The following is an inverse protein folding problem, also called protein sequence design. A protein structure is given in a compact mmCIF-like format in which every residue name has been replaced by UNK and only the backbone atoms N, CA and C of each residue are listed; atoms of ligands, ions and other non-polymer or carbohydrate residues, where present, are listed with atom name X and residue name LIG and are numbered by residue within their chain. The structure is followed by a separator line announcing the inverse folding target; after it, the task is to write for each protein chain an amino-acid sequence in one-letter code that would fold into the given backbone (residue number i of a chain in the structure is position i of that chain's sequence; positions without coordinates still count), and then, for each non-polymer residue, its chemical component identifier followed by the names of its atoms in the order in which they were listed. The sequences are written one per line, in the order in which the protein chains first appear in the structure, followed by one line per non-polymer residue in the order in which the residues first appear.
data_IF_541352598426
#
_entry.id   IF_541352598426
#
_cell.length_a   1.000
_cell.length_b   1.000
_cell.length_c   1.000
_cell.angle_alpha   90.00
_cell.angle_beta   90.00
_cell.angle_gamma   90.00
#
_symmetry.space_group_name_H-M   'P 1'
#
loop_
_entity.id
_entity.type
_entity.pdbx_description
1 polymer ?
#
# COMPACT_ATOMS: atom_id res chain seq x y z
N UNK A 1 -4.80 14.51 -8.27
CA UNK A 1 -3.46 13.80 -8.57
C UNK A 1 -2.70 13.07 -7.55
N UNK A 2 -3.08 12.94 -6.32
CA UNK A 2 -2.84 12.49 -5.16
C UNK A 2 -3.18 11.06 -5.10
N UNK A 3 -4.31 10.96 -4.56
CA UNK A 3 -5.60 9.77 -4.34
C UNK A 3 -5.76 9.37 -5.16
N UNK A 4 -5.79 9.87 -6.46
CA UNK A 4 -6.22 8.65 -7.77
C UNK A 4 -4.76 8.23 -8.11
N UNK A 5 -3.39 8.69 -7.80
CA UNK A 5 -2.70 7.71 -8.28
C UNK A 5 -2.11 6.80 -7.15
N UNK A 6 -2.60 7.19 -5.53
CA UNK A 6 -2.74 5.75 -5.08
C UNK A 6 -3.20 5.04 -5.33
N UNK A 7 -4.56 4.90 -5.77
CA UNK A 7 -6.16 3.87 -6.12
C UNK A 7 -5.80 3.46 -7.18
N UNK A 8 -5.05 3.97 -8.14
CA UNK A 8 -4.39 3.48 -9.52
C UNK A 8 -3.78 2.50 -9.32
N UNK A 9 -1.99 2.64 -8.25
CA UNK A 9 -1.00 2.05 -7.46
C UNK A 9 -2.01 0.55 -7.03
N UNK A 10 -2.96 0.95 -5.92
CA UNK A 10 -3.39 -0.33 -5.52
C UNK A 10 -4.57 -1.03 -6.49
N UNK A 11 -4.93 -0.53 -7.41
CA UNK A 11 -5.74 -1.19 -8.47
C UNK A 11 -4.89 -2.27 -9.26
N UNK A 12 -3.33 -1.58 -9.86
CA UNK A 12 -2.47 -2.17 -10.35
C UNK A 12 -1.83 -3.58 -9.17
N UNK A 13 -1.85 -3.35 -8.12
CA UNK A 13 -1.62 -4.09 -7.54
C UNK A 13 -2.34 -5.51 -6.84
N UNK A 14 -4.19 -5.05 -6.97
CA UNK A 14 -4.78 -6.16 -7.02
C UNK A 14 -4.84 -6.60 -8.56
N UNK A 15 -4.45 -6.12 -9.45
CA UNK A 15 -4.40 -6.99 -10.88
C UNK A 15 -3.17 -7.76 -10.77
N UNK A 16 -2.06 -7.44 -10.33
CA UNK A 16 -1.36 -8.35 -10.24
C UNK A 16 -1.20 -9.47 -9.48
N UNK A 17 -1.90 -9.52 -8.36
CA UNK A 17 -2.28 -10.09 -7.30
C UNK A 17 -3.25 -11.47 -8.03
N UNK A 18 -4.09 -11.05 -8.66
CA UNK A 18 -5.38 -11.76 -9.42
C UNK A 18 -4.40 -12.31 -10.90
N UNK A 19 -3.42 -12.04 -11.71
CA UNK A 19 -2.84 -12.67 -12.40
C UNK A 19 -2.67 -13.57 -12.09
N UNK A 20 -1.85 -14.14 -10.84
CA UNK A 20 -1.35 -14.92 -10.06
C UNK A 20 -2.05 -15.68 -8.70
N UNK A 21 -2.94 -16.36 -8.88
CA UNK A 21 -3.82 -16.56 -8.00
C UNK A 21 -3.06 -17.77 -7.00
N UNK A 22 -2.82 -17.24 -5.62
CA UNK A 22 -1.95 -18.10 -5.06
C UNK A 22 -0.80 -17.69 -4.39
N UNK A 23 -0.45 -16.68 -5.22
CA UNK A 23 1.18 -16.12 -5.36
C UNK A 23 1.37 -16.22 -3.64
N UNK A 24 0.39 -15.01 -3.48
CA UNK A 24 0.71 -14.81 -2.08
C UNK A 24 0.53 -15.28 -0.66
N UNK A 25 -0.30 -16.67 -0.72
CA UNK A 25 0.09 -17.49 0.00
C UNK A 25 1.16 -18.23 -0.05
N UNK A 26 1.71 -19.05 -0.79
CA UNK A 26 3.08 -19.16 -1.23
C UNK A 26 4.20 -17.88 -0.39
N UNK A 27 3.92 -17.09 -0.65
CA UNK A 27 4.69 -15.83 -0.10
C UNK A 27 4.71 -16.20 1.41
N UNK A 28 3.24 -15.84 1.71
CA UNK A 28 3.41 -16.22 3.17
C UNK A 28 3.96 -17.15 3.88
N UNK A 29 3.31 -18.35 3.25
CA UNK A 29 4.22 -19.61 3.97
C UNK A 29 5.87 -19.90 3.53
N UNK A 30 6.30 -19.07 2.12
CA UNK A 30 7.66 -19.13 2.45
C UNK A 30 8.38 -18.29 3.72
N UNK A 31 7.59 -16.70 4.05
CA UNK A 31 7.84 -16.00 4.95
C UNK A 31 8.12 -16.18 6.17
N UNK A 32 7.05 -17.60 6.83
CA UNK A 32 7.41 -18.43 7.96
C UNK A 32 7.93 -19.42 7.94
N UNK A 33 8.69 -20.04 6.67
CA UNK A 33 9.64 -20.78 6.55
C UNK A 33 10.95 -19.84 7.02
N UNK A 34 11.02 -18.83 6.39
CA UNK A 34 12.28 -18.08 6.23
C UNK A 34 12.53 -17.35 7.95
N UNK A 35 11.31 -17.05 8.53
CA UNK A 35 11.83 -16.13 9.45
C UNK A 35 12.64 -17.57 10.88
N UNK A 36 12.34 -18.56 10.55
CA UNK A 36 13.28 -20.02 11.33
C UNK A 36 14.26 -20.15 11.30
N UNK A 37 15.06 -19.90 9.81
CA UNK A 37 16.13 -19.90 9.20
C UNK A 37 16.87 -18.31 8.86
N UNK A 38 18.10 -18.07 9.66
CA UNK A 38 18.39 -16.79 9.71
C UNK A 38 18.79 -16.37 8.27
N UNK A 39 19.72 -17.53 7.41
CA UNK A 39 20.17 -17.47 5.70
C UNK A 39 19.16 -16.78 5.13
N UNK A 40 18.06 -17.67 5.42
CA UNK A 40 16.85 -17.85 4.20
C UNK A 40 16.42 -16.41 4.51
N UNK A 41 16.22 -15.79 5.59
CA UNK A 41 15.48 -14.64 6.25
C UNK A 41 16.43 -13.40 5.53
N UNK A 42 17.61 -13.29 6.00
CA UNK A 42 18.26 -12.27 5.32
C UNK A 42 18.32 -11.89 3.83
N UNK A 43 18.42 -13.47 3.10
CA UNK A 43 17.90 -13.47 1.36
C UNK A 43 16.51 -13.20 1.15
N UNK A 44 15.71 -13.14 1.84
CA UNK A 44 14.41 -12.86 1.31
C UNK A 44 14.32 -11.25 1.74
N UNK A 45 14.97 -10.67 3.08
CA UNK A 45 15.04 -9.33 3.32
C UNK A 45 15.49 -8.12 2.37
N UNK A 46 16.47 -8.64 1.80
CA UNK A 46 17.34 -8.65 0.69
C UNK A 46 16.34 -8.07 -0.50
N UNK A 47 15.69 -9.08 -1.06
CA UNK A 47 14.95 -9.51 -1.98
C UNK A 47 13.46 -8.61 -2.15
N UNK A 48 12.86 -8.64 -0.75
CA UNK A 48 11.71 -7.76 -0.15
C UNK A 48 12.14 -6.39 -0.95
N UNK A 49 13.07 -5.91 0.34
CA UNK A 49 14.09 -4.31 0.10
C UNK A 49 13.49 -3.82 -1.27
N UNK A 50 13.90 -4.55 -2.48
CA UNK A 50 13.75 -4.25 -3.76
C UNK A 50 12.13 -3.51 -4.52
N UNK A 51 11.43 -4.79 -3.74
CA UNK A 51 10.18 -4.81 -3.61
C UNK A 51 9.66 -3.70 -3.08
N UNK A 52 10.23 -3.14 -1.90
CA UNK A 52 9.88 -1.89 -0.98
C UNK A 52 10.30 -0.45 -1.27
N UNK A 53 11.70 -0.67 -2.41
CA UNK A 53 12.17 0.41 -2.73
C UNK A 53 11.20 0.89 -4.43
N UNK A 54 10.99 0.19 -4.85
CA UNK A 54 9.91 0.38 -6.20
C UNK A 54 8.79 0.70 -5.33
N UNK A 55 7.81 0.58 -4.78
CA UNK A 55 6.61 1.27 -3.92
C UNK A 55 6.84 2.30 -3.74
N UNK A 56 8.09 2.63 -2.76
CA UNK A 56 7.98 3.33 -1.93
C UNK A 56 8.44 5.24 -2.81
N UNK A 57 9.11 4.75 -4.19
CA UNK A 57 9.58 5.48 -5.04
C UNK A 57 8.26 6.03 -5.82
N UNK A 58 7.31 5.09 -6.51
CA UNK A 58 6.10 5.80 -6.98
C UNK A 58 5.54 6.13 -6.03
N UNK A 59 5.39 6.15 -4.33
CA UNK A 59 5.02 6.85 -3.37
C UNK A 59 5.35 8.23 -3.03
N UNK A 60 6.76 8.43 -3.47
CA UNK A 60 6.99 10.08 -3.81
C UNK A 60 6.47 10.60 -4.88
N UNK A 61 6.55 9.87 -5.80
CA UNK A 61 6.17 10.62 -7.29
C UNK A 61 4.23 10.82 -6.98
N UNK A 62 3.45 10.42 -5.96
CA UNK A 62 2.32 10.91 -6.03
C UNK A 62 2.26 12.29 -4.95
N UNK A 63 3.28 12.63 -4.34
CA UNK A 63 3.57 13.68 -3.51
C UNK A 63 4.23 14.90 -4.16
N UNK A 64 5.26 14.72 -5.15
CA UNK A 64 5.75 15.63 -5.77
C UNK A 64 4.97 16.44 -6.50
N UNK A 65 4.04 15.80 -7.56
CA UNK A 65 2.92 17.36 -8.25
C UNK A 65 2.28 17.90 -7.44
N UNK A 66 1.91 17.69 -6.20
CA UNK A 66 0.83 18.23 -5.27
C UNK A 66 1.43 19.11 -4.47
N UNK A 67 2.41 19.28 -4.04
CA UNK A 67 2.98 19.55 -2.67
C UNK A 67 3.06 19.69 -1.76
N UNK A 68 2.73 18.24 -1.45
CA UNK A 68 2.39 17.68 -0.08
C UNK A 68 4.10 17.22 0.31
N UNK A 69 4.41 17.00 1.57
CA UNK A 69 4.96 15.78 2.24
C UNK A 69 4.19 15.00 2.74
N UNK A 70 4.65 13.51 2.59
CA UNK A 70 4.43 12.67 3.18
C UNK A 70 4.20 12.49 4.83
N UNK A 71 3.15 12.02 5.52
CA UNK A 71 3.33 11.73 6.93
C UNK A 71 4.18 11.17 7.17
N UNK A 72 4.52 10.06 6.93
CA UNK A 72 6.08 9.12 7.19
C UNK A 72 6.83 8.89 5.90
N UNK A 73 7.98 8.63 6.39
CA UNK A 73 8.70 7.97 5.50
C UNK A 73 8.23 7.09 4.47
N UNK A 74 8.30 7.38 3.19
CA UNK A 74 7.35 6.64 2.28
C UNK A 74 7.89 4.88 1.94
N UNK A 75 8.90 4.85 2.77
CA UNK A 75 9.53 3.49 2.56
C UNK A 75 8.73 2.66 4.10
N UNK A 76 8.51 3.29 5.34
CA UNK A 76 7.57 3.22 6.03
C UNK A 76 6.16 2.89 5.56
N UNK A 77 5.36 3.60 5.09
CA UNK A 77 4.27 3.54 4.11
C UNK A 77 4.52 2.83 3.42
N UNK A 78 5.41 1.85 2.42
CA UNK A 78 5.13 1.07 1.23
C UNK A 78 5.30 -0.26 2.25
N UNK A 79 5.89 -0.01 3.12
CA UNK A 79 6.13 -1.60 4.44
C UNK A 79 4.50 -1.63 4.98
N UNK A 80 3.79 -0.80 5.13
CA UNK A 80 3.05 -0.86 5.34
C UNK A 80 1.78 -1.72 4.06
N UNK A 81 1.76 -0.78 2.84
CA UNK A 81 1.30 -1.79 1.97
C UNK A 81 1.73 -3.26 1.78
N UNK A 82 2.80 -3.66 2.09
CA UNK A 82 3.04 -4.61 1.95
C UNK A 82 2.42 -5.94 2.64
N UNK A 83 2.34 -5.48 3.78
CA UNK A 83 1.78 -5.91 5.05
C UNK A 83 0.94 -6.14 5.11
N UNK A 84 0.05 -4.67 4.86
CA UNK A 84 -1.41 -5.06 4.23
C UNK A 84 -2.06 -6.08 3.57
N UNK A 85 -1.23 -6.02 2.25
CA UNK A 85 -1.54 -6.87 0.96
C UNK A 85 -2.15 -8.42 1.71
N UNK A 86 -0.63 -8.66 2.46
CA UNK A 86 -0.99 -10.04 2.68
C UNK A 86 -1.23 -10.79 3.63
N UNK A 87 -1.95 -9.55 4.73
CA UNK A 87 -2.74 -10.01 5.77
C UNK A 87 -4.40 -10.05 5.39
N UNK A 88 -4.65 -9.03 4.24
CA UNK A 88 -5.87 -8.80 3.24
C UNK A 88 -5.78 -10.01 2.39
N UNK A 89 -4.52 -10.43 1.90
CA UNK A 89 -5.12 -12.36 1.10
C UNK A 89 -5.07 -13.12 1.91
N UNK A 90 -4.97 -13.03 2.98
CA UNK A 90 -5.10 -14.38 4.46
C UNK A 90 -6.34 -14.29 4.67
N UNK A 91 -6.71 -13.51 5.06
CA UNK A 91 -8.02 -13.05 5.72
C UNK A 91 -9.39 -13.35 4.47
N UNK A 92 -9.14 -12.81 3.66
CA UNK A 92 -9.99 -13.18 2.23
C UNK A 92 -9.85 -14.70 1.91
N UNK A 93 -8.87 -15.13 1.83
CA UNK A 93 -8.70 -16.59 1.88
C UNK A 93 -9.93 -17.60 2.84
N UNK A 94 -10.17 -17.01 4.64
CA UNK A 94 -10.94 -17.69 4.81
C UNK A 94 -12.45 -17.05 5.17
N UNK A 95 -12.54 -15.61 4.71
CA UNK A 95 -14.14 -15.10 4.61
C UNK A 95 -13.31 -14.20 3.07
N UNK A 96 -13.90 -14.66 1.94
CA UNK A 96 -14.45 -13.77 0.85
C UNK A 96 -14.37 -12.77 0.59
N UNK A 97 -15.33 -12.33 1.56
CA UNK A 97 -15.92 -10.71 2.30
C UNK A 97 -15.31 -9.97 2.86
N UNK A 98 -13.70 -10.40 3.27
CA UNK A 98 -13.44 -9.58 4.41
C UNK A 98 -12.56 -8.75 3.84
N UNK A 99 -12.25 -7.64 4.49
CA UNK A 99 -12.00 -5.83 4.06
C UNK A 99 -11.92 -5.45 2.73
N UNK A 100 -13.22 -5.30 2.59
CA UNK A 100 -13.60 -4.58 1.00
C UNK A 100 -12.82 -3.84 0.61
N UNK A 101 -12.24 -3.66 -0.89
CA UNK A 101 -11.57 -2.69 -1.62
C UNK A 101 -11.62 -1.39 -1.25
N UNK A 102 -12.85 -0.81 -1.47
CA UNK A 102 -13.57 0.52 -1.36
C UNK A 102 -12.81 0.90 0.49
N UNK A 103 -13.33 0.07 1.32
CA UNK A 103 -12.64 0.77 2.24
C UNK A 103 -10.91 0.71 2.83
N UNK A 104 -10.46 -0.12 1.65
CA UNK A 104 -8.90 -0.14 2.33
C UNK A 104 -8.65 0.92 1.35
N UNK A 105 -9.23 1.59 0.27
CA UNK A 105 -8.62 2.33 -0.48
C UNK A 105 -8.74 3.96 -0.07
N UNK A 106 -9.97 4.05 0.82
CA UNK A 106 -10.48 4.84 1.89
C UNK A 106 -9.57 5.42 2.85
N UNK A 107 -9.32 4.14 3.84
CA UNK A 107 -8.00 4.22 4.69
C UNK A 107 -7.09 4.39 4.52
N UNK A 108 -6.50 3.85 3.14
CA UNK A 108 -5.09 4.29 3.23
C UNK A 108 -5.12 5.52 2.40
N UNK A 109 -5.87 6.14 1.90
CA UNK A 109 -5.92 7.79 1.44
C UNK A 109 -6.48 8.44 2.38
N UNK A 110 -6.73 8.19 3.54
CA UNK A 110 -6.83 8.85 4.74
C UNK A 110 -5.46 8.91 5.69
N UNK A 111 -4.88 7.78 5.78
CA UNK A 111 -3.05 7.65 6.54
C UNK A 111 -2.38 8.39 5.60
N UNK A 112 -2.31 8.05 4.33
CA UNK A 112 -1.13 8.87 3.58
C UNK A 112 -1.89 10.36 3.33
N UNK A 113 -2.68 10.80 3.77
CA UNK A 113 -3.38 12.09 3.86
C UNK A 113 -3.27 12.77 2.34
N UNK A 114 -3.10 12.28 1.62
CA UNK A 114 -3.52 12.44 -0.03
C UNK A 114 -4.67 13.03 -0.25
N UNK A 115 -5.56 13.77 0.61
CA UNK A 115 -7.20 14.02 0.57
C UNK A 115 -7.18 15.16 -1.07
N UNK A 116 -7.98 15.23 -1.66
CA UNK A 116 -8.46 15.97 -2.35
C UNK A 116 -8.48 17.10 -1.85
N UNK A 117 -7.96 18.32 -2.69
CA UNK A 117 -7.64 20.11 -1.64
C UNK A 117 -8.72 20.14 -2.05
N UNK A 118 -9.88 19.64 -2.92
CA UNK A 118 -10.79 20.74 -3.44
C UNK A 118 -11.40 21.28 -2.38
N UNK A 119 -11.52 20.80 -1.19
CA UNK A 119 -12.46 20.59 0.05
C UNK A 119 -12.05 22.21 1.01
N UNK A 120 -11.18 22.54 1.12
CA UNK A 120 -10.29 23.70 1.40
C UNK A 120 -10.76 25.08 1.24
N UNK A 121 -10.67 25.30 0.19
CA UNK A 121 -11.36 26.86 -0.57
C UNK A 121 -12.39 27.43 -0.41
N UNK A 122 -13.54 26.45 -0.51
CA UNK A 122 -14.84 27.09 0.15
C UNK A 122 -14.73 27.34 1.71
N UNK A 123 -14.26 27.07 2.38
CA UNK A 123 -14.12 27.52 3.89
C UNK A 123 -13.70 28.70 4.67
N UNK A 124 -12.91 29.25 3.45
CA UNK A 124 -12.72 30.81 3.95
C UNK A 124 -13.05 31.46 2.69
N UNK A 125 -14.40 31.67 1.90
CA UNK A 125 -14.90 32.70 1.19
C UNK A 125 -16.07 33.48 1.89
N UNK A 126 -16.65 32.45 3.15
CA UNK A 126 -17.90 32.54 4.04
C UNK A 126 -18.02 33.56 4.78
N UNK A 127 -17.50 34.08 5.47
CA UNK A 127 -17.19 35.13 6.42
C UNK A 127 -17.30 36.48 6.00
N UNK A 128 -18.10 37.34 5.39
CA UNK A 128 -18.15 38.76 5.42
C UNK A 128 -19.16 38.57 6.07
#
# INVERSE_FOLDING_TARGET
MGAEGLRELLRVGREDAAAEPGWAYLLAEFRAIAMRDAELNRRYAAAHARTLDGIASVLESLYKPIGLEPPVPVRSMAELLQAGAVGVALERAANPNAVPDDDVEELLVRAFALRDTAVHTAARGSRR
#
